data_IF_619179735762
#
_entry.id   IF_619179735762
#
_cell.length_a   1.000
_cell.length_b   1.000
_cell.length_c   1.000
_cell.angle_alpha   90.00
_cell.angle_beta   90.00
_cell.angle_gamma   90.00
#
_symmetry.space_group_name_H-M   'P 1'
#
loop_
_entity.id
_entity.type
_entity.pdbx_description
1 polymer ?
#
# COMPACT_ATOMS: atom_id res chain seq x y z
N UNK A 1 0.69 16.40 1.18
CA UNK A 1 -1.20 16.30 1.65
C UNK A 1 -1.48 16.03 3.06
N UNK A 2 -1.77 16.59 3.57
CA UNK A 2 -1.85 16.24 5.30
C UNK A 2 -2.73 14.78 5.02
N UNK A 3 -2.85 14.56 6.48
CA UNK A 3 -3.39 13.10 6.60
C UNK A 3 -4.95 13.03 6.37
N UNK A 4 -5.74 14.36 7.37
CA UNK A 4 -7.21 14.28 7.08
C UNK A 4 -7.66 14.95 5.28
N UNK A 5 -6.92 15.46 5.14
CA UNK A 5 -6.86 15.56 3.34
C UNK A 5 -6.68 14.80 2.84
N UNK A 6 -5.68 13.40 3.52
CA UNK A 6 -5.65 12.12 2.38
C UNK A 6 -7.06 11.21 2.60
N UNK A 7 -7.57 11.35 4.18
CA UNK A 7 -8.62 10.69 4.33
C UNK A 7 -10.04 11.55 3.80
N UNK A 8 -10.08 12.83 3.51
CA UNK A 8 -11.12 13.18 3.03
C UNK A 8 -11.18 13.32 1.88
N UNK A 9 -9.63 13.21 0.60
CA UNK A 9 -9.78 13.07 -0.94
C UNK A 9 -10.17 11.58 -0.70
N UNK A 10 -9.73 10.32 -0.14
CA UNK A 10 -10.12 8.79 -0.41
C UNK A 10 -11.59 9.09 -0.20
N UNK A 11 -12.25 9.95 0.99
CA UNK A 11 -14.02 10.03 1.15
C UNK A 11 -14.75 10.88 -0.16
N UNK A 12 -13.57 11.61 -1.21
CA UNK A 12 -14.01 12.12 -2.18
C UNK A 12 -14.02 11.34 -3.21
N UNK A 13 -13.09 10.81 -3.46
CA UNK A 13 -12.94 9.62 -4.68
C UNK A 13 -13.85 8.44 -4.88
N UNK A 14 -14.84 8.72 -3.80
CA UNK A 14 -15.86 7.10 -3.49
C UNK A 14 -15.38 5.62 -3.75
N UNK A 15 -14.10 5.41 -3.79
CA UNK A 15 -13.48 4.33 -3.24
C UNK A 15 -14.00 3.50 -1.88
N UNK A 16 -15.21 3.47 -1.50
CA UNK A 16 -15.47 3.39 -0.30
C UNK A 16 -15.59 1.61 -0.75
N UNK A 17 -14.51 1.04 -0.13
CA UNK A 17 -14.73 -0.27 0.57
C UNK A 17 -15.12 -0.44 1.93
N UNK A 18 -16.55 -0.51 2.50
CA UNK A 18 -16.32 -1.39 3.35
C UNK A 18 -15.93 -2.15 3.51
N UNK A 19 -14.35 -2.68 4.26
CA UNK A 19 -14.23 -4.35 4.54
C UNK A 19 -15.07 -4.56 6.02
N UNK A 20 -16.26 -4.74 5.55
CA UNK A 20 -17.05 -5.70 6.34
C UNK A 20 -16.01 -6.95 6.67
N UNK A 21 -15.54 -6.43 8.39
CA UNK A 21 -14.83 -7.47 8.50
C UNK A 21 -12.92 -7.64 8.68
N UNK A 22 -12.27 -6.38 8.25
CA UNK A 22 -11.40 -6.43 8.09
C UNK A 22 -10.16 -6.71 9.25
N UNK A 23 -9.45 -7.88 9.22
CA UNK A 23 -8.88 -8.46 10.08
C UNK A 23 -7.50 -8.22 10.02
N UNK A 24 -6.55 -7.35 10.37
CA UNK A 24 -5.21 -7.40 10.32
C UNK A 24 -4.46 -8.55 10.75
N UNK A 25 -4.82 -9.51 11.30
CA UNK A 25 -3.88 -10.78 11.59
C UNK A 25 -4.06 -11.84 10.52
N UNK A 26 -4.90 -11.42 9.18
CA UNK A 26 -4.88 -12.35 7.91
C UNK A 26 -3.62 -12.37 7.37
N UNK A 27 -3.00 -10.75 7.22
CA UNK A 27 -2.12 -10.57 6.59
C UNK A 27 -0.85 -10.92 6.94
N UNK A 28 -0.28 -11.85 6.15
CA UNK A 28 1.15 -12.25 6.12
C UNK A 28 2.67 -11.42 6.53
N UNK A 29 2.82 -10.45 5.83
CA UNK A 29 3.57 -9.27 6.13
C UNK A 29 2.48 -7.82 6.21
N UNK A 30 3.25 -7.58 7.72
CA UNK A 30 2.50 -6.73 8.41
C UNK A 30 3.58 -5.92 9.23
N UNK A 31 3.28 -5.05 9.46
CA UNK A 31 4.56 -4.03 10.24
C UNK A 31 4.08 -2.32 10.22
N UNK A 32 5.01 -1.72 11.22
CA UNK A 32 4.53 -0.81 11.64
C UNK A 32 6.06 0.39 11.44
N UNK A 33 7.31 -0.21 11.24
CA UNK A 33 8.37 0.57 11.03
C UNK A 33 8.89 -0.25 9.91
N UNK A 34 9.49 0.54 8.74
CA UNK A 34 10.40 -0.10 8.36
C UNK A 34 11.64 -0.51 7.95
N UNK A 35 12.41 -1.36 8.23
CA UNK A 35 13.70 -1.74 8.55
C UNK A 35 14.12 -2.41 7.34
N UNK A 36 15.49 -2.88 7.66
CA UNK A 36 16.37 -3.96 6.47
C UNK A 36 15.58 -5.29 6.59
N UNK A 37 15.00 -5.83 7.98
CA UNK A 37 13.97 -7.38 8.05
C UNK A 37 13.08 -7.13 7.27
N UNK A 38 12.07 -5.69 7.32
CA UNK A 38 11.06 -5.59 6.89
C UNK A 38 11.22 -5.84 5.09
N UNK A 39 12.23 -5.00 4.86
CA UNK A 39 12.23 -4.57 3.33
C UNK A 39 12.31 -6.01 2.85
N UNK A 40 13.27 -7.12 3.14
CA UNK A 40 13.61 -8.41 2.97
C UNK A 40 11.93 -9.68 3.07
N UNK A 41 11.05 -9.24 4.18
CA UNK A 41 9.43 -9.93 3.88
C UNK A 41 9.26 -9.72 2.61
N UNK A 42 9.32 -7.93 2.56
CA UNK A 42 8.50 -7.39 1.77
C UNK A 42 9.20 -8.09 0.13
N UNK A 43 10.30 -7.92 0.02
CA UNK A 43 10.83 -8.40 -1.39
C UNK A 43 10.38 -10.18 -1.73
N UNK A 44 10.31 -10.84 -0.60
CA UNK A 44 10.34 -12.35 -0.90
C UNK A 44 8.85 -12.30 -0.84
N UNK A 45 8.02 -11.70 -0.10
CA UNK A 45 6.53 -11.66 -0.33
C UNK A 45 6.44 -11.34 -2.29
N UNK A 46 6.84 -10.36 -2.45
CA UNK A 46 6.67 -9.70 -3.78
C UNK A 46 6.90 -10.81 -4.73
N UNK A 47 8.05 -11.34 -4.57
CA UNK A 47 9.06 -12.18 -5.96
C UNK A 47 7.81 -13.32 -5.61
N UNK A 48 7.29 -14.04 -4.38
CA UNK A 48 6.63 -15.62 -4.28
C UNK A 48 5.59 -14.79 -4.58
N UNK A 49 4.75 -13.77 -4.54
CA UNK A 49 3.64 -13.80 -5.01
C UNK A 49 2.89 -13.00 -6.89
N UNK A 50 3.86 -12.20 -6.85
CA UNK A 50 3.36 -11.83 -8.02
C UNK A 50 3.79 -12.31 -9.48
N UNK A 51 2.81 -13.07 -9.61
CA UNK A 51 3.45 -13.60 -11.16
C UNK A 51 3.13 -12.60 -12.32
N UNK A 52 3.71 -12.83 -13.34
CA UNK A 52 3.97 -12.15 -14.62
C UNK A 52 2.42 -12.72 -15.27
N UNK A 53 1.46 -11.33 -15.50
CA UNK A 53 0.31 -11.31 -16.02
C UNK A 53 0.40 -11.34 -17.59
N UNK A 54 -0.17 -12.31 -18.20
CA UNK A 54 -0.38 -12.57 -19.68
C UNK A 54 -1.38 -11.22 -20.64
N UNK A 55 -1.67 -10.79 -19.64
CA UNK A 55 -2.54 -9.50 -20.17
C UNK A 55 -2.59 -8.57 -19.00
N UNK A 56 -2.38 -7.32 -19.85
CA UNK A 56 -2.40 -6.21 -19.04
C UNK A 56 -3.72 -5.30 -19.24
N UNK A 57 -4.72 -5.87 -19.41
CA UNK A 57 -6.10 -5.07 -18.81
C UNK A 57 -6.23 -4.79 -17.60
N UNK A 58 -5.59 -3.66 -17.60
CA UNK A 58 -5.43 -2.91 -16.17
C UNK A 58 -7.21 -2.76 -15.30
N UNK A 59 -7.11 -2.75 -14.53
CA UNK A 59 -8.70 -2.33 -13.47
C UNK A 59 -8.40 -1.11 -14.06
N UNK A 60 -9.99 -0.70 -14.41
CA UNK A 60 -10.72 -0.02 -15.03
C UNK A 60 -10.42 1.78 -14.35
N UNK A 61 -9.79 1.38 -12.76
CA UNK A 61 -9.46 2.61 -11.76
C UNK A 61 -7.91 2.62 -12.06
N UNK A 62 -7.24 2.06 -12.85
CA UNK A 62 -5.58 2.39 -12.56
C UNK A 62 -5.35 2.79 -14.15
N UNK A 63 -4.44 3.83 -13.93
CA UNK A 63 -4.21 4.41 -15.79
C UNK A 63 -2.67 3.81 -15.58
N UNK A 64 -2.41 3.00 -16.51
CA UNK A 64 -1.07 2.85 -16.96
C UNK A 64 -0.17 3.97 -17.24
N UNK A 65 -0.54 4.83 -17.64
CA UNK A 65 0.47 6.19 -17.80
C UNK A 65 0.76 6.55 -16.46
N UNK A 66 0.06 6.59 -15.78
CA UNK A 66 0.50 6.62 -14.42
C UNK A 66 1.22 5.82 -13.39
N UNK A 67 1.68 4.84 -14.08
CA UNK A 67 2.46 3.80 -14.05
C UNK A 67 4.03 4.27 -13.83
N UNK A 68 5.27 3.81 -12.82
CA UNK A 68 6.13 3.42 -13.05
C UNK A 68 7.05 2.51 -13.64
N UNK A 69 7.46 2.17 -14.84
CA UNK A 69 8.14 0.69 -15.41
C UNK A 69 9.72 0.22 -14.67
N UNK A 70 9.88 -0.14 -14.01
CA UNK A 70 10.92 -1.12 -13.45
C UNK A 70 11.56 -2.30 -13.94
N UNK A 71 12.72 -1.99 -14.75
CA UNK A 71 12.88 -3.58 -15.21
C UNK A 71 13.99 -3.91 -14.26
N UNK A 72 14.49 -4.01 -13.42
CA UNK A 72 14.90 -4.57 -12.45
C UNK A 72 14.45 -4.54 -10.82
N UNK A 73 14.35 -5.38 -10.19
CA UNK A 73 13.97 -6.11 -8.86
C UNK A 73 13.53 -4.80 -7.69
N UNK A 74 15.39 -4.67 -7.59
CA UNK A 74 16.26 -3.26 -6.76
C UNK A 74 15.30 -2.04 -6.71
N UNK A 75 15.65 -2.04 -8.34
CA UNK A 75 14.99 -0.53 -8.02
C UNK A 75 13.70 -0.63 -7.97
N UNK A 76 12.80 -1.35 -8.36
CA UNK A 76 11.22 -1.55 -7.48
C UNK A 76 10.98 -1.18 -6.34
N UNK A 77 12.14 -2.26 -5.40
CA UNK A 77 12.21 -2.77 -4.05
C UNK A 77 12.68 -0.79 -3.32
N UNK A 78 14.29 -0.33 -3.79
CA UNK A 78 14.29 1.28 -3.14
C UNK A 78 13.10 1.78 -3.13
N UNK A 79 12.30 2.10 -4.36
CA UNK A 79 11.16 3.02 -4.69
C UNK A 79 10.20 2.46 -3.58
N UNK A 80 9.84 1.52 -3.85
CA UNK A 80 9.27 0.85 -2.47
C UNK A 80 9.03 1.48 -0.86
N UNK A 81 10.57 1.25 -0.40
CA UNK A 81 11.23 1.45 0.84
C UNK A 81 11.16 3.39 0.89
N UNK A 82 11.31 4.01 -0.17
CA UNK A 82 11.16 5.32 -0.30
C UNK A 82 9.88 5.54 -0.14
N UNK A 83 8.58 4.94 -0.46
CA UNK A 83 7.46 5.32 -0.39
C UNK A 83 7.25 5.41 0.97
N UNK A 84 7.08 4.33 1.54
CA UNK A 84 6.96 3.75 2.68
C UNK A 84 7.81 4.59 3.79
N UNK A 85 8.92 4.91 3.39
CA UNK A 85 9.63 6.12 4.30
C UNK A 85 8.82 7.59 4.51
N UNK A 86 8.47 8.17 3.53
CA UNK A 86 7.40 9.04 3.03
C UNK A 86 6.13 9.40 4.30
N UNK A 87 6.01 8.08 3.90
CA UNK A 87 4.46 7.99 4.37
C UNK A 87 4.69 7.78 5.92
N UNK A 88 5.24 7.12 6.09
CA UNK A 88 5.83 6.65 7.79
C UNK A 88 6.04 7.98 8.35
N UNK A 89 6.45 9.35 7.95
CA UNK A 89 7.25 10.33 8.52
C UNK A 89 5.98 10.97 8.90
N UNK A 90 5.17 11.57 8.00
CA UNK A 90 3.63 12.06 7.87
C UNK A 90 2.66 11.03 8.80
N UNK A 91 2.13 10.14 8.83
CA UNK A 91 1.12 9.08 9.94
C UNK A 91 1.96 8.73 11.00
N UNK A 92 3.29 8.89 10.87
CA UNK A 92 3.59 8.66 13.15
C UNK A 92 3.01 10.07 13.46
N UNK A 93 3.43 11.50 13.13
CA UNK A 93 3.18 12.67 13.51
C UNK A 93 2.25 12.49 13.56
N UNK A 94 1.28 12.08 12.39
CA UNK A 94 -0.44 12.61 12.74
C UNK A 94 -1.24 11.74 13.72
N UNK A 95 -0.79 10.36 13.77
CA UNK A 95 -1.66 8.77 14.45
C UNK A 95 -1.59 9.42 16.06
N UNK A 96 0.08 10.01 16.36
CA UNK A 96 0.32 10.17 17.68
C UNK A 96 -0.88 11.92 18.27
N UNK A 97 -0.71 12.56 17.40
CA UNK A 97 -1.82 14.05 17.68
C UNK A 97 -2.60 13.40 17.87
N UNK A 98 -3.54 12.84 16.85
CA UNK A 98 -4.84 12.24 16.89
C UNK A 98 -5.40 11.46 17.84
N UNK A 99 -4.68 10.27 17.90
CA UNK A 99 -4.78 9.07 19.32
C UNK A 99 -5.49 8.12 18.16
N UNK A 100 -4.61 7.82 17.00
CA UNK A 100 -4.94 6.72 16.29
C UNK A 100 -3.61 5.50 16.20
N UNK A 101 -3.83 4.57 15.81
CA UNK A 101 -2.74 3.40 15.61
C UNK A 101 -2.68 3.21 13.59
N UNK A 102 -1.94 2.88 13.63
CA UNK A 102 -1.62 2.62 12.34
C UNK A 102 -0.72 1.16 11.96
N UNK A 103 -1.13 0.73 11.42
CA UNK A 103 0.06 -0.87 10.47
C UNK A 103 -0.05 -0.67 9.27
N UNK A 104 0.74 -0.85 8.56
CA UNK A 104 1.25 -1.52 7.06
C UNK A 104 1.11 -2.98 6.87
N UNK A 105 0.50 -2.89 5.74
CA UNK A 105 0.41 -4.25 5.72
C UNK A 105 0.27 -4.81 3.87
N UNK A 106 0.72 -6.14 3.55
CA UNK A 106 1.00 -5.87 1.75
C UNK A 106 0.05 -7.04 1.95
N UNK A 107 -0.50 -7.17 0.60
CA UNK A 107 -1.38 -8.50 0.28
C UNK A 107 -1.76 -8.31 -1.36
N UNK A 108 -1.94 -9.71 -1.82
CA UNK A 108 -2.30 -10.21 -3.50
C UNK A 108 -3.42 -10.07 -3.28
N UNK A 109 -3.91 -9.34 -4.21
CA UNK A 109 -5.17 -9.58 -5.17
C UNK A 109 -5.21 -9.36 -6.66
N UNK A 110 -5.62 -10.58 -7.24
CA UNK A 110 -6.23 -10.25 -8.50
C UNK A 110 -4.87 -10.81 -9.24
N UNK A 111 -3.43 -10.96 -8.83
CA UNK A 111 -2.44 -10.11 -9.34
C UNK A 111 -1.61 -9.37 -9.55
N UNK A 112 -2.28 -8.70 -8.62
CA UNK A 112 -1.46 -7.12 -8.07
C UNK A 112 -1.10 -7.49 -6.54
N UNK A 113 -0.11 -6.80 -6.03
CA UNK A 113 0.27 -6.75 -4.72
C UNK A 113 0.01 -5.50 -4.88
N UNK A 114 -0.58 -4.86 -3.45
CA UNK A 114 -0.73 -3.45 -2.82
C UNK A 114 -0.24 -3.99 -1.36
N UNK A 115 0.24 -2.72 -1.24
CA UNK A 115 0.99 -1.89 -0.25
C UNK A 115 0.19 -1.10 0.75
N UNK A 116 -0.51 -1.36 1.82
CA UNK A 116 -1.59 -0.52 2.68
C UNK A 116 -1.15 -0.28 3.66
N UNK A 117 -2.02 1.21 4.20
CA UNK A 117 -1.44 1.63 5.84
C UNK A 117 -3.51 1.16 6.24
N UNK A 118 -3.14 0.83 7.60
CA UNK A 118 -4.49 0.76 8.21
C UNK A 118 -4.34 1.81 9.28
N UNK A 119 -5.85 2.26 9.26
CA UNK A 119 -5.55 3.68 11.00
C UNK A 119 -6.86 3.29 11.70
N UNK A 120 -6.68 2.76 12.80
CA UNK A 120 -7.47 2.46 13.71
C UNK A 120 -7.40 3.32 14.92
N UNK A 121 -8.59 3.65 15.13
CA UNK A 121 -8.95 4.69 16.60
C UNK A 121 -8.18 4.43 17.67
N UNK A 122 -7.88 4.59 18.29
CA UNK A 122 -7.84 3.51 19.65
C UNK A 122 -9.02 3.76 20.76
N UNK A 123 -9.81 4.50 20.46
CA UNK A 123 -11.06 4.69 21.26
C UNK A 123 -12.00 3.71 20.30
N UNK A 124 -11.77 3.02 19.32
CA UNK A 124 -12.56 2.60 19.05
C UNK A 124 -14.14 2.78 18.64
N UNK A 125 -14.71 4.54 18.46
CA UNK A 125 -15.49 4.84 17.89
C UNK A 125 -15.59 5.14 16.38
N UNK A 126 -15.21 4.71 15.87
CA UNK A 126 -14.85 4.70 14.30
C UNK A 126 -14.53 3.48 13.59
N UNK A 127 -14.82 3.36 12.97
CA UNK A 127 -14.31 1.84 11.96
C UNK A 127 -13.08 2.38 11.19
N UNK A 128 -12.32 1.41 10.87
CA UNK A 128 -10.66 1.24 10.42
C UNK A 128 -10.67 1.87 8.67
N UNK A 129 -10.13 2.75 9.04
CA UNK A 129 -9.62 3.66 7.50
C UNK A 129 -8.05 2.77 7.09
N UNK A 130 -8.60 2.15 5.37
CA UNK A 130 -7.34 1.69 4.68
C UNK A 130 -7.24 2.43 3.68
N UNK A 131 -6.05 2.68 3.08
CA UNK A 131 -5.82 2.86 1.85
C UNK A 131 -4.60 2.26 1.14
N UNK A 132 -4.21 2.34 0.20
CA UNK A 132 -3.05 1.57 -0.79
C UNK A 132 -2.06 2.80 -0.75
N UNK A 133 -0.65 2.58 -0.28
CA UNK A 133 0.06 3.68 -0.49
C UNK A 133 1.05 3.14 -2.46
N UNK A 134 0.90 1.90 -2.41
CA UNK A 134 1.39 1.13 -3.66
C UNK A 134 1.05 0.12 -4.18
N UNK A 135 0.66 -0.07 -5.54
CA UNK A 135 0.12 -1.08 -6.28
C UNK A 135 1.23 -1.52 -7.31
N UNK A 136 1.55 -3.45 -7.10
CA UNK A 136 2.66 -3.58 -8.17
C UNK A 136 1.78 -4.61 -9.12
N UNK A 137 2.03 -4.44 -10.10
CA UNK A 137 2.03 -5.63 -11.18
C UNK A 137 3.12 -6.09 -11.61
N UNK A 138 3.31 -7.07 -12.91
CA UNK A 138 4.08 -7.76 -13.17
C UNK A 138 3.73 -7.53 -14.41
N UNK A 139 4.34 -7.64 -15.53
CA UNK A 139 4.24 -7.55 -17.32
C UNK A 139 5.23 -7.65 -18.15
N UNK A 140 5.42 -8.74 -18.91
CA UNK A 140 6.34 -8.66 -19.87
C UNK A 140 7.65 -8.63 -19.35
N UNK A 141 7.70 -8.99 -17.98
CA UNK A 141 9.18 -9.13 -17.89
C UNK A 141 9.58 -7.74 -16.54
N UNK A 142 9.03 -6.82 -16.85
CA UNK A 142 8.87 -5.70 -16.12
C UNK A 142 7.79 -5.42 -15.36
N UNK A 143 8.69 -4.70 -13.76
CA UNK A 143 7.72 -4.27 -12.71
C UNK A 143 6.44 -3.12 -13.17
N UNK A 144 5.48 -2.83 -12.98
CA UNK A 144 4.61 -1.55 -12.59
C UNK A 144 3.75 -1.62 -11.37
N UNK A 145 4.22 0.00 -11.23
CA UNK A 145 4.19 0.17 -10.15
C UNK A 145 3.66 1.60 -10.09
N UNK A 146 2.18 1.67 -9.35
CA UNK A 146 1.54 2.76 -9.31
C UNK A 146 1.92 3.57 -7.65
N UNK A 147 2.14 4.83 -7.56
CA UNK A 147 2.43 5.55 -6.33
C UNK A 147 1.17 6.52 -6.23
N UNK A 148 0.46 5.94 -5.23
CA UNK A 148 -0.80 6.38 -5.00
C UNK A 148 -0.52 7.46 -3.90
N UNK A 149 0.27 7.55 -3.20
CA UNK A 149 0.87 8.65 -2.57
C UNK A 149 1.11 10.50 -2.53
N UNK A 150 1.53 9.97 -3.86
CA UNK A 150 1.79 11.27 -4.72
C UNK A 150 0.51 12.19 -5.13
#
# INVERSE_FOLDING_TARGET
>A
MNIIEKIKEFFRKKEYIEIQDFDLKKYDVRFKEIDEEKLIDISSYIKKHLKNSNNLKVDETLNENESQEFKKFDNLISKIDQILRDDFNETFSQSEKMSWEFCYFIENKNGYIFINNSLTKTDQTIGNVIYSLAIIRKFNNSYFLWDLNE
#
